data_IF_299469515675
#
_entry.id   IF_299469515675
#
_cell.length_a   1.000
_cell.length_b   1.000
_cell.length_c   1.000
_cell.angle_alpha   90.00
_cell.angle_beta   90.00
_cell.angle_gamma   90.00
#
_symmetry.space_group_name_H-M   'P 1'
#
loop_
_entity.id
_entity.type
_entity.pdbx_description
1 polymer ?
#
# COMPACT_ATOMS: atom_id res chain seq x y z
N UNK A 1 -7.44 -40.40 -7.77
CA UNK A 1 -8.04 -39.47 -7.93
C UNK A 1 -8.29 -38.52 -6.72
N UNK A 2 -9.10 -38.93 -6.34
CA UNK A 2 -9.16 -38.09 -4.64
C UNK A 2 -8.21 -37.58 -3.83
N UNK A 3 -6.76 -38.35 -4.19
CA UNK A 3 -5.81 -37.43 -3.51
C UNK A 3 -5.07 -36.20 -4.16
N UNK A 4 -5.95 -36.16 -5.46
CA UNK A 4 -5.30 -34.84 -6.50
C UNK A 4 -5.92 -34.12 -6.51
N UNK A 5 -7.96 -33.96 -6.27
CA UNK A 5 -8.33 -33.38 -5.94
C UNK A 5 -8.21 -32.42 -4.80
N UNK A 6 -8.00 -33.28 -3.80
CA UNK A 6 -7.21 -32.89 -2.46
C UNK A 6 -5.98 -32.23 -2.25
N UNK A 7 -5.04 -32.41 -3.10
CA UNK A 7 -4.40 -31.68 -2.90
C UNK A 7 -4.45 -30.75 -3.80
N UNK A 8 -5.05 -30.26 -4.85
CA UNK A 8 -5.40 -29.06 -5.35
C UNK A 8 -6.23 -28.07 -4.18
N UNK A 9 -7.07 -28.78 -3.59
CA UNK A 9 -7.91 -27.98 -2.85
C UNK A 9 -6.56 -27.53 -1.52
N UNK A 10 -6.31 -28.04 -1.01
CA UNK A 10 -4.80 -27.29 0.01
C UNK A 10 -4.03 -26.42 -0.58
N UNK A 11 -3.21 -26.63 -1.77
CA UNK A 11 -2.61 -25.73 -2.68
C UNK A 11 -3.97 -24.77 -3.16
N UNK A 12 -4.71 -24.44 -2.88
CA UNK A 12 -5.53 -23.22 -3.27
C UNK A 12 -6.11 -22.43 -1.88
N UNK A 13 -6.12 -23.52 -0.74
CA UNK A 13 -6.04 -22.94 0.42
C UNK A 13 -5.01 -22.13 1.05
N UNK A 14 -3.88 -22.78 0.49
CA UNK A 14 -2.83 -22.32 1.18
C UNK A 14 -2.61 -20.74 0.48
N UNK A 15 -2.63 -20.71 -0.60
CA UNK A 15 -2.57 -18.92 -1.83
C UNK A 15 -3.91 -18.18 -1.52
N UNK A 16 -5.29 -18.89 -0.98
CA UNK A 16 -5.90 -17.93 -0.49
C UNK A 16 -5.68 -17.10 1.02
N UNK A 17 -5.06 -18.48 1.84
CA UNK A 17 -4.45 -18.00 3.27
C UNK A 17 -3.35 -16.46 2.92
N UNK A 18 -2.22 -17.05 2.12
CA UNK A 18 -1.23 -16.00 1.58
C UNK A 18 -1.71 -14.53 0.90
N UNK A 19 -2.84 -14.25 0.24
CA UNK A 19 -3.84 -13.04 -0.22
C UNK A 19 -4.34 -12.83 1.05
N UNK A 20 -5.11 -13.16 1.98
CA UNK A 20 -5.13 -12.94 2.98
C UNK A 20 -4.35 -11.88 4.68
N UNK A 21 -3.56 -13.05 4.52
CA UNK A 21 -2.24 -12.36 4.96
C UNK A 21 -1.02 -11.13 4.49
N UNK A 22 -1.45 -11.07 3.20
CA UNK A 22 -1.27 -9.76 2.07
C UNK A 22 -1.97 -9.03 2.05
N UNK A 23 -3.20 -8.90 2.15
CA UNK A 23 -4.02 -7.80 2.53
C UNK A 23 -4.00 -7.55 3.83
N UNK A 24 -3.83 -8.29 5.11
CA UNK A 24 -3.72 -7.40 6.14
C UNK A 24 -2.46 -6.76 6.41
N UNK A 25 -1.36 -7.50 5.75
CA UNK A 25 -0.22 -6.52 5.48
C UNK A 25 -0.28 -4.99 4.80
N UNK A 26 -0.87 -5.35 3.98
CA UNK A 26 -1.42 -4.10 2.99
C UNK A 26 -2.13 -3.04 3.81
N UNK A 27 -3.13 -3.09 4.85
CA UNK A 27 -3.71 -2.79 5.41
C UNK A 27 -3.15 -1.75 6.53
N UNK A 28 -2.31 -2.47 6.94
CA UNK A 28 -1.25 -1.98 8.51
C UNK A 28 -0.45 -1.02 7.59
N UNK A 29 -0.15 -1.44 6.25
CA UNK A 29 1.41 -0.36 5.41
C UNK A 29 0.56 0.65 5.33
N UNK A 30 -1.05 0.65 5.23
CA UNK A 30 -1.77 1.88 4.77
C UNK A 30 -2.33 3.25 6.03
N UNK A 31 -2.39 1.76 7.12
CA UNK A 31 -2.67 2.99 8.58
C UNK A 31 -1.02 3.55 9.11
N UNK A 32 0.25 2.77 8.99
CA UNK A 32 1.39 2.99 8.70
C UNK A 32 2.04 4.27 7.94
N UNK A 33 0.95 4.65 6.63
CA UNK A 33 1.41 5.58 5.44
C UNK A 33 0.64 6.88 6.70
N UNK A 34 -0.65 6.66 6.67
CA UNK A 34 -1.22 7.78 7.38
C UNK A 34 -0.96 8.41 8.49
N UNK A 35 -0.29 7.59 9.71
CA UNK A 35 0.35 8.19 10.67
C UNK A 35 1.21 8.66 10.70
N UNK A 36 2.18 8.38 9.61
CA UNK A 36 3.34 8.95 9.21
C UNK A 36 3.33 10.36 8.66
N UNK A 37 2.29 10.26 7.71
CA UNK A 37 1.55 11.37 7.09
C UNK A 37 1.24 12.30 8.08
N UNK A 38 0.14 12.18 9.25
CA UNK A 38 -0.05 12.55 10.21
C UNK A 38 0.35 13.28 11.32
N UNK A 39 1.44 12.68 11.63
CA UNK A 39 2.67 12.38 12.52
C UNK A 39 3.51 14.04 11.85
N UNK A 40 3.71 13.79 10.25
CA UNK A 40 4.93 14.57 9.56
C UNK A 40 3.93 15.97 9.83
N UNK A 41 2.54 16.23 9.36
CA UNK A 41 1.71 17.58 9.49
C UNK A 41 2.13 18.33 11.11
N UNK A 42 1.70 17.56 11.70
CA UNK A 42 1.99 18.32 13.39
C UNK A 42 3.28 18.55 13.64
N UNK A 43 3.72 17.51 13.59
CA UNK A 43 6.02 18.26 13.93
C UNK A 43 5.84 19.18 12.84
N UNK A 44 4.97 19.74 11.57
CA UNK A 44 6.04 20.80 11.11
C UNK A 44 4.73 22.20 11.44
N UNK A 45 3.39 21.76 11.55
CA UNK A 45 2.79 22.64 12.88
C UNK A 45 3.81 23.37 14.24
N UNK A 46 4.16 22.25 14.80
CA UNK A 46 4.44 22.60 15.98
C UNK A 46 6.35 23.72 15.52
N UNK A 47 6.94 23.44 14.75
CA UNK A 47 7.83 24.13 14.17
C UNK A 47 7.64 25.27 13.84
N UNK A 48 6.39 25.87 13.54
CA UNK A 48 6.29 27.04 12.79
C UNK A 48 5.98 27.09 11.55
N UNK A 49 6.41 25.71 10.79
CA UNK A 49 6.53 26.11 9.33
C UNK A 49 5.40 25.46 8.64
N UNK A 50 5.11 26.57 7.84
CA UNK A 50 3.97 26.86 6.87
C UNK A 50 3.31 25.61 6.67
N UNK A 51 2.20 24.82 7.19
CA UNK A 51 1.74 23.48 6.91
C UNK A 51 0.72 23.22 5.72
N UNK A 52 0.51 25.04 5.27
CA UNK A 52 -0.79 25.78 4.39
C UNK A 52 -0.12 25.72 3.01
N UNK A 53 1.17 24.57 2.58
CA UNK A 53 1.84 24.68 1.79
C UNK A 53 1.41 23.60 1.07
N UNK A 54 1.00 23.52 -0.16
CA UNK A 54 0.62 22.10 -1.25
C UNK A 54 2.08 20.85 -1.23
N UNK A 55 3.41 21.48 -1.25
CA UNK A 55 4.29 21.07 -1.06
C UNK A 55 4.74 19.96 -0.17
N UNK A 56 4.67 20.92 1.06
CA UNK A 56 4.79 20.00 2.55
C UNK A 56 3.78 18.82 2.32
N UNK A 57 2.57 18.75 2.46
CA UNK A 57 1.43 17.61 2.02
C UNK A 57 1.82 16.91 1.03
N UNK A 58 2.76 16.67 -0.02
CA UNK A 58 3.11 15.95 -0.97
C UNK A 58 4.42 15.27 -0.73
N UNK A 59 5.17 16.43 -0.16
CA UNK A 59 6.33 15.93 0.84
C UNK A 59 6.01 14.64 2.04
N UNK A 60 5.43 14.92 3.20
CA UNK A 60 4.82 14.10 4.07
C UNK A 60 4.38 12.72 3.50
N UNK A 61 3.40 13.07 2.13
CA UNK A 61 2.68 11.90 1.47
C UNK A 61 3.85 10.81 1.05
N UNK A 62 4.45 11.25 0.23
CA UNK A 62 5.84 10.34 -0.39
C UNK A 62 6.31 10.17 0.95
N UNK A 63 7.21 10.74 2.21
CA UNK A 63 7.81 10.12 3.19
C UNK A 63 6.94 8.45 3.80
N UNK A 64 5.67 9.03 3.99
CA UNK A 64 4.73 7.85 4.50
C UNK A 64 4.69 6.96 3.63
N UNK A 65 4.52 7.00 1.90
CA UNK A 65 4.21 6.22 1.67
C UNK A 65 5.44 5.11 1.28
N UNK A 66 6.78 5.57 1.27
CA UNK A 66 8.44 5.22 1.21
C UNK A 66 8.48 4.14 2.25
N UNK A 67 8.22 4.57 3.88
CA UNK A 67 8.50 4.20 5.00
C UNK A 67 7.61 2.77 4.66
N UNK A 68 6.22 3.23 4.74
CA UNK A 68 4.89 1.72 4.46
C UNK A 68 5.31 1.28 3.17
N UNK A 69 6.09 1.35 1.87
CA UNK A 69 6.70 -0.20 1.18
C UNK A 69 7.75 -0.46 1.83
N UNK A 70 8.47 0.26 2.09
CA UNK A 70 9.45 -0.82 3.17
C UNK A 70 8.96 -1.74 3.84
N UNK A 71 7.88 -1.22 4.85
CA UNK A 71 7.41 -1.96 6.06
C UNK A 71 7.13 -3.44 5.19
N UNK A 72 5.86 -3.06 4.12
CA UNK A 72 5.08 -3.56 3.35
C UNK A 72 5.83 -4.66 2.51
N UNK A 73 7.26 -4.36 2.22
CA UNK A 73 7.73 -5.19 1.57
C UNK A 73 8.74 -6.42 2.43
N UNK A 74 8.80 -6.17 3.55
CA UNK A 74 9.45 -6.68 4.45
C UNK A 74 8.60 -7.51 5.35
N UNK A 75 7.60 -7.41 5.70
CA UNK A 75 6.56 -7.72 6.40
C UNK A 75 5.89 -8.53 4.98
N UNK A 76 5.77 -8.54 3.65
CA UNK A 76 5.47 -9.62 2.85
C UNK A 76 6.55 -10.71 2.50
N UNK A 77 7.72 -10.20 2.41
CA UNK A 77 8.62 -11.04 2.74
C UNK A 77 8.72 -12.03 3.55
N UNK A 78 8.86 -11.57 4.38
CA UNK A 78 8.92 -12.77 5.89
C UNK A 78 8.28 -13.12 6.81
N UNK A 79 7.03 -12.14 6.60
CA UNK A 79 5.78 -13.36 6.78
C UNK A 79 5.35 -13.69 6.30
N UNK A 80 4.31 -13.04 5.35
CA UNK A 80 3.58 -13.60 4.13
C UNK A 80 4.40 -14.76 3.25
N UNK A 81 5.06 -14.59 2.76
CA UNK A 81 5.69 -15.42 1.78
C UNK A 81 6.25 -17.04 2.34
N UNK A 82 7.09 -16.45 3.53
CA UNK A 82 8.23 -17.32 3.85
C UNK A 82 8.77 -17.87 2.45
N UNK A 83 9.38 -17.33 1.82
CA UNK A 83 10.72 -17.89 0.90
C UNK A 83 11.55 -17.29 0.14
N UNK A 84 12.78 -17.75 0.14
CA UNK A 84 13.59 -16.99 -0.40
C UNK A 84 13.15 -15.84 -1.76
N UNK A 85 13.08 -14.81 -1.22
CA UNK A 85 12.72 -13.75 -2.31
C UNK A 85 13.08 -13.93 -4.00
N UNK A 86 11.40 -14.35 -4.60
CA UNK A 86 11.97 -14.33 -6.03
C UNK A 86 11.60 -13.51 -7.15
N UNK A 87 12.76 -13.15 -7.59
CA UNK A 87 12.95 -11.81 -8.07
C UNK A 87 11.92 -11.33 -8.94
N UNK A 88 11.48 -12.23 -9.40
CA UNK A 88 10.44 -11.99 -10.38
C UNK A 88 8.79 -11.44 -9.65
N UNK A 89 8.42 -11.85 -8.80
CA UNK A 89 7.48 -11.62 -7.51
C UNK A 89 7.86 -10.60 -6.91
N UNK A 90 9.15 -10.30 -6.65
CA UNK A 90 9.28 -8.80 -6.25
C UNK A 90 9.51 -8.02 -6.80
N UNK A 91 9.86 -8.02 -7.97
CA UNK A 91 9.58 -7.03 -9.30
C UNK A 91 8.01 -6.38 -9.96
N UNK A 92 7.50 -7.14 -9.67
CA UNK A 92 5.93 -7.43 -9.52
C UNK A 92 5.33 -6.61 -8.23
N UNK A 93 5.59 -7.02 -6.89
CA UNK A 93 5.42 -6.26 -6.48
C UNK A 93 6.04 -4.90 -6.32
N UNK A 94 7.00 -4.56 -6.37
CA UNK A 94 7.52 -2.82 -6.35
C UNK A 94 6.79 -1.96 -7.81
N UNK A 95 6.91 -2.98 -8.92
CA UNK A 95 5.78 -2.32 -10.15
C UNK A 95 4.54 -2.10 -9.59
N UNK A 96 3.70 -2.83 -8.95
CA UNK A 96 2.48 -2.67 -8.58
C UNK A 96 2.29 -1.25 -7.35
N UNK A 97 3.18 -0.91 -6.70
CA UNK A 97 3.59 -0.20 -5.81
C UNK A 97 3.78 0.93 -6.75
N UNK A 98 4.88 0.78 -7.88
CA UNK A 98 4.88 2.20 -8.68
C UNK A 98 3.65 2.47 -9.76
N UNK A 99 2.46 1.58 -9.34
CA UNK A 99 1.72 1.84 -10.36
C UNK A 99 0.76 2.88 -9.02
N UNK A 100 0.40 2.27 -7.64
CA UNK A 100 -0.39 2.66 -6.89
C UNK A 100 0.15 4.14 -6.65
N UNK A 101 1.57 4.19 -6.02
CA UNK A 101 1.76 5.89 -6.07
C UNK A 101 1.72 7.09 -6.88
N UNK A 102 1.51 6.44 -8.18
CA UNK A 102 1.50 7.61 -9.22
C UNK A 102 -0.10 7.48 -8.88
N UNK A 103 -1.32 6.40 -8.75
CA UNK A 103 -2.79 6.67 -8.41
C UNK A 103 -3.12 7.42 -7.29
N UNK A 104 -2.14 6.73 -6.23
CA UNK A 104 -2.43 7.85 -5.46
C UNK A 104 -2.21 9.22 -5.12
N UNK A 105 -0.97 9.61 -5.99
CA UNK A 105 -0.54 11.43 -6.19
C UNK A 105 -1.76 11.80 -7.19
N UNK A 106 -1.98 11.23 -7.99
CA UNK A 106 -3.01 11.45 -9.52
C UNK A 106 -4.33 11.85 -7.99
N UNK A 107 -4.94 10.69 -7.35
CA UNK A 107 -5.99 11.01 -6.73
C UNK A 107 -6.37 11.67 -5.49
N UNK A 108 -4.70 12.13 -4.63
CA UNK A 108 -4.77 13.20 -3.68
C UNK A 108 -5.11 14.74 -4.60
N UNK A 109 -4.02 14.63 -5.85
CA UNK A 109 -4.02 16.02 -6.07
C UNK A 109 -5.64 16.34 -6.90
N UNK A 110 -6.21 15.81 -7.04
CA UNK A 110 -7.88 15.63 -7.60
C UNK A 110 -8.94 16.25 -6.47
N UNK A 111 -8.33 15.12 -5.42
CA UNK A 111 -9.39 15.75 -4.13
C UNK A 111 -8.83 17.23 -3.74
N UNK A 112 -7.90 17.40 -3.63
CA UNK A 112 -7.05 19.03 -3.27
C UNK A 112 -7.68 19.82 -3.80
N UNK A 113 -7.72 19.55 -5.14
CA UNK A 113 -8.39 20.22 -6.83
C UNK A 113 -9.72 20.59 -6.22
N UNK A 114 -10.37 19.40 -5.56
CA UNK A 114 -12.01 19.52 -5.68
C UNK A 114 -12.37 20.32 -4.34
N UNK A 115 -11.20 21.08 -3.56
CA UNK A 115 -11.13 21.56 -2.52
C UNK A 115 -11.65 20.89 -1.35
N UNK A 116 -11.06 19.58 -1.44
CA UNK A 116 -11.29 18.61 -0.30
C UNK A 116 -9.76 19.50 0.70
N UNK A 117 -10.20 19.34 1.77
CA UNK A 117 -8.87 20.11 2.65
C UNK A 117 -7.63 18.71 3.03
N UNK A 118 -6.85 19.07 3.20
CA UNK A 118 -5.63 18.38 3.32
C UNK A 118 -5.25 17.48 3.91
N UNK A 119 -6.53 17.26 5.41
CA UNK A 119 -6.57 16.03 6.36
C UNK A 119 -7.31 15.63 6.22
N UNK A 120 -8.52 16.23 5.05
CA UNK A 120 -9.46 14.76 4.54
C UNK A 120 -9.39 13.79 3.56
N UNK A 121 -8.42 14.71 2.25
CA UNK A 121 -8.27 14.34 1.15
C UNK A 121 -7.64 12.91 1.08
N UNK A 122 -6.30 12.32 2.08
CA UNK A 122 -5.77 10.87 1.75
C UNK A 122 -6.70 9.85 1.95
N UNK A 123 -7.98 10.39 3.02
CA UNK A 123 -9.29 9.10 3.27
C UNK A 123 -9.86 8.90 1.60
N UNK A 124 -10.47 9.66 0.98
CA UNK A 124 -10.82 9.30 -0.56
C UNK A 124 -9.95 8.30 -1.17
N UNK A 125 -8.65 9.34 -0.89
CA UNK A 125 -7.52 8.44 -2.01
C UNK A 125 -7.45 7.32 -1.39
N UNK A 126 -7.67 6.73 -0.40
CA UNK A 126 -7.02 5.20 0.32
C UNK A 126 -8.18 4.35 -0.06
N UNK A 127 -9.48 4.80 -0.22
CA UNK A 127 -10.47 4.29 -0.51
C UNK A 127 -10.62 3.58 -1.92
N UNK A 128 -9.86 4.44 -2.70
CA UNK A 128 -10.09 4.40 -4.26
C UNK A 128 -8.35 3.48 -4.42
N UNK A 129 -7.42 3.67 -4.32
CA UNK A 129 -6.29 3.10 -3.99
C UNK A 129 -5.82 1.62 -3.60
N UNK A 130 -6.33 1.71 -2.12
CA UNK A 130 -5.96 0.26 -1.65
C UNK A 130 -6.94 -0.86 -2.40
N UNK A 131 -8.42 -0.90 -3.00
CA UNK A 131 -8.56 -1.93 -3.53
C UNK A 131 -8.29 -1.90 -4.68
N UNK A 132 -7.82 -0.98 -5.53
CA UNK A 132 -6.97 -1.09 -7.37
C UNK A 132 -5.76 -1.89 -6.74
N UNK A 133 -5.39 -1.48 -6.15
CA UNK A 133 -3.53 -2.15 -5.90
C UNK A 133 -3.90 -3.53 -5.23
N UNK A 134 -4.87 -4.25 -4.30
CA UNK A 134 -5.35 -5.51 -4.61
C UNK A 134 -5.45 -6.08 -5.80
N UNK A 135 -6.17 -5.65 -6.46
CA UNK A 135 -6.75 -6.45 -7.73
C UNK A 135 -5.37 -6.21 -8.62
N UNK A 136 -4.47 -5.19 -8.46
CA UNK A 136 -3.09 -5.23 -9.52
C UNK A 136 -2.17 -6.15 -8.85
N UNK A 137 -2.19 -6.57 -7.77
CA UNK A 137 -1.28 -7.17 -6.98
C UNK A 137 -1.97 -8.72 -7.29
N UNK A 138 -2.68 -8.94 -7.23
CA UNK A 138 -3.55 -10.03 -7.43
C UNK A 138 -3.70 -10.52 -8.70
N UNK A 139 -3.80 -9.47 -9.40
CA UNK A 139 -3.22 -10.08 -11.33
C UNK A 139 -2.09 -10.17 -11.42
N UNK A 140 -1.14 -9.48 -10.89
CA UNK A 140 0.38 -9.98 -11.65
C UNK A 140 0.77 -10.82 -10.49
N UNK A 141 0.28 -11.65 -9.50
CA UNK A 141 0.80 -12.39 -9.00
C UNK A 141 0.17 -13.82 -9.09
N UNK A 142 -0.77 -13.96 -10.00
CA UNK A 142 -1.79 -14.87 -10.43
C UNK A 142 -1.12 -15.60 -11.52
N UNK A 143 -0.28 -14.62 -12.63
CA UNK A 143 0.21 -15.01 -13.74
C UNK A 143 1.72 -15.29 -13.83
#
# INVERSE_FOLDING_TARGET
MKDIINHLGDKRRQQLGEVVRFGIVGVTATLLQYFIYWLLLRLAIHWDVEAGTHTLSTVAMTIGYVVSFIYNFIASTRFTFRVKANARRGAGFLFSHVVNYSLQMLTLNLFLLLGISKQWAPIPMFCVCVPVNFLLVRFFLKR
#
